data_IF_593138260763
#
_entry.id   IF_593138260763
#
_cell.length_a   1.000
_cell.length_b   1.000
_cell.length_c   1.000
_cell.angle_alpha   90.00
_cell.angle_beta   90.00
_cell.angle_gamma   90.00
#
_symmetry.space_group_name_H-M   'P 1'
#
loop_
_entity.id
_entity.type
_entity.pdbx_description
1 polymer ?
#
# COMPACT_ATOMS: atom_id res chain seq x y z
N UNK A 1 -19.42 32.83 -40.17
CA UNK A 1 -18.56 32.37 -39.07
C UNK A 1 -18.75 30.49 -39.33
N UNK A 2 -18.07 29.88 -39.93
CA UNK A 2 -18.42 28.54 -39.69
C UNK A 2 -18.44 27.94 -38.44
N UNK A 3 -19.30 27.05 -38.26
CA UNK A 3 -19.87 26.55 -36.87
C UNK A 3 -18.83 25.43 -36.51
N UNK A 4 -18.30 25.32 -35.19
CA UNK A 4 -17.59 24.72 -34.87
C UNK A 4 -18.13 22.91 -34.78
N UNK A 5 -17.45 21.97 -35.18
CA UNK A 5 -18.16 20.40 -35.38
C UNK A 5 -18.14 20.25 -33.83
N UNK A 6 -19.46 19.58 -33.39
CA UNK A 6 -19.72 19.24 -32.29
C UNK A 6 -18.86 18.18 -31.50
N UNK A 7 -18.30 18.36 -30.87
CA UNK A 7 -17.20 17.00 -30.64
C UNK A 7 -17.86 15.83 -30.27
N UNK A 8 -17.33 15.01 -31.25
CA UNK A 8 -18.11 13.42 -30.91
C UNK A 8 -18.24 12.94 -29.13
N UNK A 9 -19.62 12.24 -28.79
CA UNK A 9 -19.93 11.96 -27.77
C UNK A 9 -18.34 11.25 -27.57
N UNK A 10 -18.15 11.24 -26.02
CA UNK A 10 -17.56 10.30 -25.80
C UNK A 10 -17.83 8.90 -25.80
N UNK A 11 -16.61 8.13 -25.97
CA UNK A 11 -17.18 5.93 -26.61
C UNK A 11 -17.44 6.02 -25.07
N UNK A 12 -18.92 5.16 -24.95
CA UNK A 12 -19.32 4.75 -23.90
C UNK A 12 -18.43 4.09 -23.23
N UNK A 13 -18.01 4.86 -21.88
CA UNK A 13 -17.27 3.55 -20.93
C UNK A 13 -18.28 2.63 -20.49
N UNK A 14 -18.26 1.46 -21.17
CA UNK A 14 -18.35 -0.04 -20.59
C UNK A 14 -18.36 0.65 -19.30
N UNK A 15 -19.42 0.84 -17.91
CA UNK A 15 -19.40 1.36 -16.54
C UNK A 15 -19.09 0.15 -16.31
N UNK A 16 -17.95 0.54 -15.44
CA UNK A 16 -17.33 -0.67 -14.55
C UNK A 16 -18.18 -0.80 -13.24
N UNK A 17 -18.88 -1.83 -13.11
CA UNK A 17 -19.31 -1.50 -11.84
C UNK A 17 -19.21 -1.01 -10.91
N UNK A 18 -19.77 -0.67 -10.15
CA UNK A 18 -20.08 0.88 -9.32
C UNK A 18 -18.87 0.15 -8.81
N UNK A 19 -17.88 0.66 -7.87
CA UNK A 19 -17.00 0.04 -6.79
C UNK A 19 -17.77 0.23 -5.67
N UNK A 20 -18.14 -1.15 -4.46
CA UNK A 20 -18.85 -1.52 -3.98
C UNK A 20 -18.72 -0.58 -2.56
N UNK A 21 -19.60 -0.01 -1.95
CA UNK A 21 -19.49 1.22 -0.88
C UNK A 21 -18.15 1.11 0.15
N UNK A 22 -17.65 2.29 -0.01
CA UNK A 22 -16.74 2.27 1.05
C UNK A 22 -16.74 1.43 3.02
N UNK A 23 -16.24 0.85 3.54
CA UNK A 23 -16.38 0.15 4.69
C UNK A 23 -15.27 1.12 5.62
N UNK A 24 -15.78 1.60 6.68
CA UNK A 24 -15.11 1.88 7.59
C UNK A 24 -14.33 1.16 9.02
N UNK A 25 -13.15 0.94 8.60
CA UNK A 25 -12.33 -0.01 9.32
C UNK A 25 -11.62 0.59 10.54
N UNK A 26 -11.45 1.82 10.95
CA UNK A 26 -11.35 2.67 11.63
C UNK A 26 -11.38 3.99 11.84
N UNK A 27 -10.53 4.59 13.18
CA UNK A 27 -10.43 6.43 12.33
C UNK A 27 -9.18 6.53 13.31
N UNK A 28 -8.27 8.02 12.71
CA UNK A 28 -7.24 8.25 13.16
C UNK A 28 -7.15 8.64 14.57
N UNK A 29 -5.80 9.22 15.08
CA UNK A 29 -5.98 9.61 16.37
C UNK A 29 -6.77 11.32 16.18
N UNK A 30 -7.55 11.93 15.11
CA UNK A 30 -7.83 13.21 14.55
C UNK A 30 -9.38 12.64 14.25
N UNK A 31 -9.63 11.55 14.44
CA UNK A 31 -10.96 11.14 14.00
C UNK A 31 -11.46 11.31 12.73
N UNK A 32 -10.19 10.87 12.01
CA UNK A 32 -10.83 10.95 10.18
C UNK A 32 -11.04 9.49 9.63
N UNK A 33 -11.69 9.15 9.29
CA UNK A 33 -12.28 7.55 8.80
C UNK A 33 -11.49 6.70 7.78
N UNK A 34 -11.06 5.89 7.99
CA UNK A 34 -10.25 4.69 7.64
C UNK A 34 -11.22 4.25 6.86
N UNK A 35 -10.86 3.88 5.60
CA UNK A 35 -11.58 3.84 4.60
C UNK A 35 -11.03 2.69 3.82
N UNK A 36 -11.58 1.35 3.85
CA UNK A 36 -11.09 -0.13 2.82
C UNK A 36 -12.16 0.04 2.04
N UNK A 37 -11.85 -0.06 0.49
CA UNK A 37 -12.50 0.22 -1.02
C UNK A 37 -12.55 -1.22 -1.16
N UNK A 38 -13.15 -1.93 -2.34
CA UNK A 38 -12.73 -2.99 -3.41
C UNK A 38 -13.30 -3.56 -2.84
N UNK A 39 -13.28 -5.27 -2.86
CA UNK A 39 -13.72 -6.68 -2.27
C UNK A 39 -13.95 -6.91 -1.03
N UNK A 40 -14.63 -7.69 -0.60
CA UNK A 40 -14.88 -8.11 0.77
C UNK A 40 -13.11 -8.92 1.40
N UNK A 41 -13.16 -10.31 0.39
CA UNK A 41 -12.24 -11.47 0.53
C UNK A 41 -11.40 -10.95 -0.55
N UNK A 42 -10.10 -11.21 -0.87
CA UNK A 42 -8.66 -11.36 -2.13
C UNK A 42 -7.65 -11.22 -1.63
N UNK A 43 -6.82 -12.14 -2.14
CA UNK A 43 -5.74 -12.53 -2.31
C UNK A 43 -4.55 -11.24 -1.68
N UNK A 44 -4.64 -10.08 -2.26
CA UNK A 44 -4.20 -9.05 -2.13
C UNK A 44 -4.76 -7.93 -1.42
N UNK A 45 -4.25 -7.06 -0.10
CA UNK A 45 -4.70 -6.01 0.64
C UNK A 45 -3.92 -4.66 -0.24
N UNK A 46 -3.92 -3.56 -0.57
CA UNK A 46 -3.29 -2.60 -0.99
C UNK A 46 -3.52 -1.43 -0.07
N UNK A 47 -2.00 -1.18 0.37
CA UNK A 47 -2.28 0.27 1.23
C UNK A 47 -1.43 1.35 0.84
N UNK A 48 -1.76 2.65 0.95
CA UNK A 48 -0.69 3.77 0.60
C UNK A 48 -1.26 4.63 1.84
N UNK A 49 0.40 5.43 2.17
CA UNK A 49 0.43 6.71 3.23
C UNK A 49 -0.18 5.84 4.00
N UNK A 50 1.39 5.05 4.47
CA UNK A 50 1.44 4.45 6.16
C UNK A 50 2.42 5.71 6.93
N UNK A 51 2.90 6.12 5.70
CA UNK A 51 3.83 7.52 6.42
C UNK A 51 3.21 8.94 5.46
N UNK A 52 2.60 9.56 6.31
CA UNK A 52 1.99 10.98 5.49
C UNK A 52 3.05 12.14 4.83
N UNK A 53 4.07 11.60 4.78
CA UNK A 53 5.46 12.83 3.90
C UNK A 53 5.56 12.24 2.74
N UNK A 54 4.71 11.13 2.47
CA UNK A 54 5.18 9.97 1.23
C UNK A 54 3.86 10.21 -0.23
N UNK A 55 3.81 10.97 -0.29
CA UNK A 55 2.89 12.03 -1.31
C UNK A 55 2.09 11.01 -2.54
N UNK A 56 3.53 10.70 -3.06
CA UNK A 56 3.59 9.90 -4.12
C UNK A 56 2.81 8.68 -4.21
N UNK A 57 3.17 7.64 -3.12
CA UNK A 57 2.34 6.37 -1.94
C UNK A 57 0.72 6.62 -2.70
N UNK A 58 0.32 7.47 -1.59
CA UNK A 58 -0.66 8.12 -1.32
C UNK A 58 -1.54 8.41 -3.02
N UNK A 59 -0.83 9.23 -3.49
CA UNK A 59 -1.50 9.93 -5.01
C UNK A 59 -1.91 8.58 -5.58
N UNK A 60 -0.68 7.96 -5.89
CA UNK A 60 -1.34 6.55 -6.67
C UNK A 60 -2.05 5.76 -6.08
N UNK A 61 -2.46 5.64 -4.48
CA UNK A 61 -3.23 4.88 -4.50
C UNK A 61 -4.60 5.40 -4.43
N UNK A 62 -4.99 6.77 -4.50
CA UNK A 62 -6.06 7.06 -5.08
C UNK A 62 -6.19 7.11 -6.71
N UNK A 63 -5.27 7.30 -7.33
CA UNK A 63 -5.47 7.17 -8.65
C UNK A 63 -5.98 5.86 -9.27
N UNK A 64 -5.37 4.66 -8.32
CA UNK A 64 -5.94 3.03 -8.06
C UNK A 64 -7.14 3.45 -8.07
N UNK A 65 -7.92 3.34 -7.18
CA UNK A 65 -9.35 4.15 -6.54
C UNK A 65 -10.08 4.38 -7.81
N UNK A 66 -9.46 6.05 -8.48
CA UNK A 66 -9.95 6.33 -8.97
C UNK A 66 -10.24 5.62 -10.63
N UNK A 67 -9.16 4.50 -10.78
CA UNK A 67 -9.27 3.95 -11.89
C UNK A 67 -10.55 2.36 -11.59
N UNK A 68 -11.13 2.47 -10.50
CA UNK A 68 -11.94 1.25 -10.33
C UNK A 68 -10.44 -0.18 -9.93
N UNK A 69 -9.76 0.06 -9.38
CA UNK A 69 -9.10 -1.14 -9.05
C UNK A 69 -9.99 -1.88 -7.93
N UNK A 70 -9.98 -3.36 -8.23
CA UNK A 70 -10.96 -4.05 -7.79
C UNK A 70 -10.83 -4.77 -6.53
N UNK A 71 -9.11 -4.85 -6.17
CA UNK A 71 -8.50 -5.25 -5.00
C UNK A 71 -8.83 -4.41 -4.04
N UNK A 72 -9.10 -4.65 -2.33
CA UNK A 72 -9.07 -4.28 -1.64
C UNK A 72 -7.92 -3.31 -1.03
N UNK A 73 -8.26 -1.73 -0.96
CA UNK A 73 -7.24 -0.47 -0.61
C UNK A 73 -7.68 0.52 0.02
N UNK A 74 -6.34 0.34 1.18
CA UNK A 74 -6.98 1.90 2.23
C UNK A 74 -6.31 2.70 0.94
N UNK A 75 -5.99 3.77 0.60
CA UNK A 75 -5.65 4.76 -0.24
C UNK A 75 -4.81 5.88 0.66
N UNK A 76 -5.24 6.17 2.04
CA UNK A 76 -4.49 6.78 2.79
C UNK A 76 -4.56 6.33 4.48
N UNK A 77 -3.29 4.97 5.04
CA UNK A 77 -3.47 4.93 6.68
C UNK A 77 -3.28 6.10 7.56
N UNK A 78 -2.47 6.58 7.33
CA UNK A 78 -2.19 7.89 8.29
C UNK A 78 -2.74 9.55 7.76
N UNK A 79 -3.93 9.56 7.80
CA UNK A 79 -4.14 11.30 7.21
C UNK A 79 -4.03 12.28 7.97
N UNK A 80 -3.79 11.94 9.31
CA UNK A 80 -3.19 12.99 10.23
C UNK A 80 -1.88 13.63 9.51
N UNK A 81 -1.30 12.38 9.72
CA UNK A 81 0.29 12.75 9.12
C UNK A 81 0.39 13.34 7.70
N UNK A 82 -0.35 13.01 6.71
CA UNK A 82 -0.92 13.12 5.28
C UNK A 82 -0.89 15.07 5.23
N UNK A 83 -1.93 15.41 6.55
CA UNK A 83 -2.82 16.56 6.44
C UNK A 83 -1.38 17.43 7.19
N UNK A 84 -0.74 16.81 7.66
CA UNK A 84 0.78 17.76 8.54
C UNK A 84 2.03 17.62 7.82
N UNK A 85 2.08 16.98 6.56
CA UNK A 85 2.92 16.29 5.52
C UNK A 85 4.13 16.16 6.26
N UNK A 86 3.99 15.29 7.87
CA UNK A 86 4.61 14.44 8.39
C UNK A 86 4.74 12.72 8.63
N UNK A 87 5.96 12.47 8.75
CA UNK A 87 5.96 10.40 8.52
C UNK A 87 4.91 10.24 9.47
N UNK A 88 5.04 10.39 10.71
CA UNK A 88 4.35 10.36 12.10
C UNK A 88 2.97 10.11 11.95
N UNK A 89 1.91 9.57 12.85
CA UNK A 89 0.76 9.79 13.02
C UNK A 89 0.80 11.20 13.72
N UNK A 90 -0.53 11.78 14.32
CA UNK A 90 -0.61 13.19 15.10
C UNK A 90 -0.06 12.47 16.38
N UNK A 91 0.59 11.22 16.68
CA UNK A 91 0.86 11.67 18.02
C UNK A 91 2.56 10.78 17.87
N UNK A 92 3.02 11.61 16.81
CA UNK A 92 4.19 11.12 16.77
C UNK A 92 4.64 9.58 16.20
N UNK A 93 4.08 9.29 16.33
CA UNK A 93 4.83 7.70 16.13
C UNK A 93 4.88 7.19 14.67
N UNK A 94 5.94 6.39 14.81
CA UNK A 94 5.82 5.67 12.76
C UNK A 94 5.22 4.58 13.33
N UNK A 95 3.74 4.74 12.08
CA UNK A 95 2.94 3.22 11.97
C UNK A 95 3.97 2.18 11.65
N UNK A 96 4.89 2.19 10.71
CA UNK A 96 5.53 1.48 10.10
C UNK A 96 6.71 1.07 11.43
N UNK A 97 6.36 0.74 12.26
CA UNK A 97 7.09 0.62 13.59
C UNK A 97 6.57 0.13 14.51
N UNK A 98 5.21 0.39 14.41
CA UNK A 98 3.83 -0.08 15.60
C UNK A 98 3.84 -1.49 15.40
N UNK A 99 4.01 -2.34 14.60
CA UNK A 99 2.70 -3.46 14.31
C UNK A 99 3.13 -4.28 15.40
N UNK A 100 2.41 -5.55 15.47
CA UNK A 100 2.86 -6.48 16.71
C UNK A 100 3.65 -7.63 16.13
N UNK A 101 5.01 -7.69 16.08
CA UNK A 101 6.15 -8.18 15.61
C UNK A 101 6.20 -8.63 16.98
N UNK A 102 7.24 -10.02 16.42
CA UNK A 102 7.93 -10.78 17.65
C UNK A 102 9.63 -9.90 18.02
N UNK A 103 9.74 -9.09 17.16
CA UNK A 103 10.99 -8.36 17.70
C UNK A 103 10.41 -6.60 17.74
N UNK A 104 9.51 -6.39 18.14
CA UNK A 104 8.91 -5.35 18.31
C UNK A 104 9.48 -4.47 19.93
N UNK A 105 9.78 -3.54 19.86
CA UNK A 105 10.57 -2.66 21.08
C UNK A 105 10.22 -1.34 21.31
N UNK A 106 10.08 -1.10 22.56
CA UNK A 106 9.76 0.11 23.04
C UNK A 106 10.77 1.61 22.69
N UNK A 107 11.71 0.71 22.68
CA UNK A 107 13.05 1.56 22.45
C UNK A 107 13.44 2.03 20.43
N UNK A 108 13.09 3.02 20.64
CA UNK A 108 13.48 3.37 18.87
C UNK A 108 15.15 3.04 18.88
N UNK A 109 15.22 2.33 17.59
CA UNK A 109 16.44 2.06 16.95
C UNK A 109 17.38 3.70 16.85
N UNK A 110 16.25 4.57 16.36
CA UNK A 110 16.49 5.65 15.70
C UNK A 110 15.68 6.74 16.05
N UNK A 111 15.90 7.78 16.99
CA UNK A 111 15.00 9.19 17.13
C UNK A 111 13.91 9.23 16.19
N UNK A 112 14.15 8.98 14.68
CA UNK A 112 13.67 9.24 14.11
C UNK A 112 12.29 8.47 13.04
N UNK A 113 12.09 7.25 14.08
CA UNK A 113 10.88 5.58 13.73
C UNK A 113 10.85 5.49 15.36
N UNK A 114 9.84 6.62 15.98
CA UNK A 114 9.10 5.92 17.18
C UNK A 114 8.26 5.01 17.35
N UNK A 115 8.43 3.74 17.92
CA UNK A 115 7.68 2.40 17.64
C UNK A 115 5.87 2.47 18.17
N UNK A 116 6.18 3.71 19.05
CA UNK A 116 4.57 3.61 20.30
C UNK A 116 4.51 3.61 21.70
N UNK A 117 4.18 3.54 22.33
CA UNK A 117 3.99 2.93 23.67
C UNK A 117 3.86 1.59 23.49
N UNK A 118 3.03 0.92 22.89
CA UNK A 118 3.05 -0.70 22.70
C UNK A 118 2.89 -1.44 21.55
N UNK A 119 3.02 -2.28 20.83
CA UNK A 119 2.30 -3.12 19.37
C UNK A 119 0.98 -2.87 19.36
N UNK A 120 0.98 -1.86 18.27
CA UNK A 120 -0.26 -2.03 17.68
C UNK A 120 -1.20 -0.20 18.89
N UNK A 121 -0.43 0.09 19.45
CA UNK A 121 -1.39 1.55 20.53
C UNK A 121 -1.58 2.14 19.33
N UNK A 122 -1.42 2.36 18.19
CA UNK A 122 -2.05 3.84 17.08
C UNK A 122 -3.80 2.90 16.06
N UNK A 123 -4.57 3.74 16.64
CA UNK A 123 -5.51 3.68 16.04
C UNK A 123 -5.67 3.36 14.71
N UNK A 124 -4.94 3.78 13.92
CA UNK A 124 -4.47 4.10 12.40
C UNK A 124 -3.78 2.23 12.04
N UNK A 125 -2.54 1.80 13.14
CA UNK A 125 -2.47 0.43 12.75
C UNK A 125 -3.65 -0.77 13.24
N UNK A 126 -4.55 -0.60 14.53
CA UNK A 126 -5.40 -1.27 14.64
C UNK A 126 -6.70 -1.11 13.68
N UNK A 127 -7.12 -0.04 12.64
CA UNK A 127 -7.79 -0.20 11.80
C UNK A 127 -7.08 -1.15 10.54
N UNK A 128 -5.81 -0.77 10.16
CA UNK A 128 -5.13 -2.12 9.52
C UNK A 128 -5.36 -3.60 9.84
N UNK A 129 -5.05 -3.41 10.97
CA UNK A 129 -5.29 -5.15 11.38
C UNK A 129 -6.90 -5.51 11.05
N UNK A 130 -7.63 -4.54 11.57
CA UNK A 130 -9.16 -4.93 11.70
C UNK A 130 -9.29 -5.28 9.90
N UNK A 131 -9.02 -4.00 9.30
CA UNK A 131 -8.76 -4.55 7.18
C UNK A 131 -8.14 -5.75 7.43
N UNK A 132 -6.98 -6.01 7.36
CA UNK A 132 -6.51 -7.43 7.11
C UNK A 132 -6.95 -8.98 7.52
N UNK A 133 -8.41 -8.55 9.16
CA UNK A 133 -8.84 -9.82 9.31
C UNK A 133 -10.41 -9.69 8.81
N UNK A 134 -11.14 -8.36 7.62
CA UNK A 134 -11.84 -8.12 7.10
C UNK A 134 -11.47 -9.15 5.80
N UNK A 135 -10.17 -8.58 5.18
CA UNK A 135 -10.11 -9.57 3.72
C UNK A 135 -9.32 -10.28 3.99
N UNK A 136 -8.59 -11.00 4.60
CA UNK A 136 -8.08 -12.46 5.10
C UNK A 136 -6.86 -12.68 3.64
N UNK A 137 -6.15 -11.35 3.28
CA UNK A 137 -4.87 -11.72 2.17
C UNK A 137 -3.93 -12.00 2.49
N UNK A 138 -3.22 -12.76 1.59
CA UNK A 138 -2.01 -13.85 1.57
C UNK A 138 -1.05 -12.61 0.96
N UNK A 139 -0.76 -11.42 0.21
CA UNK A 139 -0.18 -10.72 0.29
C UNK A 139 -0.60 -9.43 0.36
N UNK A 140 0.37 -8.54 0.73
CA UNK A 140 0.26 -6.98 0.51
C UNK A 140 1.16 -6.09 -0.11
N UNK A 141 0.57 -5.30 -0.81
CA UNK A 141 1.16 -4.44 -1.74
C UNK A 141 1.01 -2.89 -0.46
N UNK A 142 1.95 -2.20 -0.20
CA UNK A 142 2.51 -0.88 0.34
C UNK A 142 3.40 -0.28 -0.28
N UNK A 143 2.27 0.91 -0.62
CA UNK A 143 2.35 2.05 -1.64
C UNK A 143 3.22 3.13 -0.41
N UNK A 144 5.09 3.28 -0.79
CA UNK A 144 5.75 4.19 -0.36
C UNK A 144 6.51 5.16 -0.73
N UNK A 145 7.23 6.07 -0.56
CA UNK A 145 8.14 7.06 -1.02
C UNK A 145 9.40 7.19 -0.88
N UNK A 146 10.52 6.85 -1.55
CA UNK A 146 11.99 6.94 -1.11
C UNK A 146 12.75 8.42 -1.74
N UNK A 147 14.17 7.59 -1.62
CA UNK A 147 15.12 8.62 -2.97
C UNK A 147 14.93 7.96 -4.17
N UNK A 148 14.80 7.15 -4.43
CA UNK A 148 14.79 5.83 -5.62
C UNK A 148 13.73 5.30 -5.56
N UNK A 149 13.39 4.70 -7.01
CA UNK A 149 12.52 3.51 -7.07
C UNK A 149 12.57 2.35 -7.01
N UNK A 150 12.38 1.30 -6.36
CA UNK A 150 12.41 0.08 -6.33
C UNK A 150 10.81 -0.80 -5.36
N UNK A 151 11.18 -2.09 -5.87
CA UNK A 151 10.66 -3.15 -5.11
C UNK A 151 11.25 -3.79 -4.07
N UNK A 152 10.62 -3.40 -2.96
CA UNK A 152 10.97 -4.72 -1.97
C UNK A 152 10.30 -6.10 -1.29
N UNK A 153 10.58 -7.21 -1.61
CA UNK A 153 9.68 -8.55 -1.34
C UNK A 153 10.42 -8.79 -0.12
N UNK A 154 9.40 -8.63 0.87
CA UNK A 154 10.13 -9.67 2.45
C UNK A 154 8.66 -10.79 2.59
N UNK A 155 9.31 -11.71 2.69
CA UNK A 155 8.75 -13.11 2.37
C UNK A 155 9.13 -14.08 3.96
N UNK A 156 8.17 -14.69 4.15
CA UNK A 156 8.75 -15.94 5.20
C UNK A 156 9.94 -16.76 4.59
N UNK A 157 10.76 -17.47 5.06
CA UNK A 157 11.83 -18.20 4.39
C UNK A 157 11.09 -19.51 3.47
N UNK A 158 10.15 -18.82 2.16
CA UNK A 158 10.24 -19.50 1.34
C UNK A 158 10.22 -18.46 0.08
N UNK A 159 10.30 -19.42 -1.16
CA UNK A 159 10.16 -18.99 -2.33
C UNK A 159 8.72 -18.92 -2.59
N UNK A 160 8.95 -17.57 -3.92
CA UNK A 160 7.57 -17.32 -4.46
C UNK A 160 7.06 -18.32 -5.22
N UNK A 161 5.60 -18.27 -5.36
CA UNK A 161 5.51 -19.04 -6.84
C UNK A 161 6.39 -18.83 -8.23
N UNK A 162 5.91 -19.10 -8.95
CA UNK A 162 5.98 -18.82 -10.27
C UNK A 162 5.51 -17.95 -10.81
N UNK A 163 4.34 -17.74 -10.69
CA UNK A 163 3.44 -16.89 -10.99
C UNK A 163 3.70 -15.36 -10.65
N UNK A 164 3.63 -15.33 -9.06
CA UNK A 164 3.66 -14.74 -8.21
C UNK A 164 5.17 -13.85 -8.48
N UNK A 165 6.58 -14.71 -8.82
CA UNK A 165 7.95 -14.44 -9.15
C UNK A 165 7.99 -13.89 -10.46
N UNK A 166 6.98 -14.31 -11.24
CA UNK A 166 6.94 -13.68 -12.66
C UNK A 166 5.99 -12.25 -12.84
N UNK A 167 4.81 -12.29 -11.99
CA UNK A 167 4.02 -11.10 -12.19
C UNK A 167 5.21 -10.20 -11.37
N UNK A 168 6.01 -9.99 -10.21
CA UNK A 168 7.05 -8.94 -10.00
C UNK A 168 7.74 -8.88 -10.94
N UNK A 169 8.33 -9.90 -11.41
CA UNK A 169 9.66 -9.41 -12.58
C UNK A 169 9.30 -8.69 -14.08
N UNK A 170 7.98 -8.83 -13.63
CA UNK A 170 7.74 -8.75 -15.43
C UNK A 170 7.21 -7.18 -15.10
N UNK A 171 6.94 -6.77 -14.07
CA UNK A 171 6.37 -5.70 -13.45
C UNK A 171 7.48 -4.71 -13.34
N UNK A 172 8.42 -5.25 -12.46
CA UNK A 172 9.89 -4.96 -12.54
C UNK A 172 10.68 -4.21 -13.50
N UNK A 173 10.98 -4.77 -14.81
CA UNK A 173 11.20 -5.31 -16.30
C UNK A 173 10.62 -4.04 -17.07
N UNK A 174 9.26 -3.92 -16.87
CA UNK A 174 8.15 -2.84 -17.55
C UNK A 174 8.83 -2.00 -16.87
N UNK A 175 8.97 -1.58 -15.59
CA UNK A 175 9.00 -0.40 -14.84
C UNK A 175 10.27 0.38 -14.41
N UNK A 176 11.26 -0.20 -15.29
CA UNK A 176 12.77 0.01 -15.03
C UNK A 176 13.31 0.11 -13.99
N UNK A 177 12.67 -0.50 -12.77
CA UNK A 177 12.94 -0.94 -11.20
C UNK A 177 13.61 -1.51 -10.84
N UNK A 178 14.45 -1.66 -9.53
CA UNK A 178 15.35 -2.29 -9.68
C UNK A 178 14.10 -3.60 -8.20
N UNK A 179 14.68 -5.11 -8.43
CA UNK A 179 13.82 -5.46 -7.35
C UNK A 179 15.13 -5.54 -6.48
N UNK A 180 14.48 -5.46 -4.44
CA UNK A 180 15.28 -6.05 -3.28
C UNK A 180 14.85 -6.74 -2.82
N UNK A 181 15.80 -7.70 -1.93
CA UNK A 181 15.42 -8.74 -0.95
C UNK A 181 15.68 -7.90 1.38
N UNK A 182 15.83 -6.80 0.95
CA UNK A 182 16.17 -6.35 2.32
C UNK A 182 16.60 -4.76 1.94
N UNK A 183 15.82 -3.65 2.87
CA UNK A 183 16.70 -2.63 3.22
C UNK A 183 17.92 -2.25 3.33
N UNK A 184 18.67 -3.16 3.92
CA UNK A 184 19.88 -3.67 4.36
C UNK A 184 20.20 -3.43 6.16
N UNK A 185 18.89 -2.55 7.17
CA UNK A 185 18.79 -2.56 7.99
C UNK A 185 17.60 -3.49 9.12
N UNK A 186 17.73 -3.51 10.18
CA UNK A 186 16.43 -3.95 11.19
C UNK A 186 15.81 -2.63 10.97
N UNK A 187 14.50 -3.87 11.27
CA UNK A 187 13.33 -2.47 11.30
C UNK A 187 12.11 -3.41 11.81
N UNK A 188 12.60 -3.62 13.56
CA UNK A 188 11.55 -4.14 14.04
C UNK A 188 10.16 -3.51 14.13
N UNK A 189 9.04 -4.19 14.38
CA UNK A 189 7.47 -3.39 14.48
C UNK A 189 6.76 -2.80 13.29
N UNK A 190 7.99 -3.06 11.97
CA UNK A 190 7.63 -2.90 10.66
C UNK A 190 6.94 -3.78 9.78
N UNK A 191 6.23 -3.39 8.51
CA UNK A 191 5.07 -4.15 7.71
C UNK A 191 5.55 -5.72 7.24
N UNK A 192 6.93 -5.28 6.93
CA UNK A 192 7.76 -7.04 6.75
C UNK A 192 7.93 -7.19 7.66
N UNK A 193 8.29 -7.52 8.97
CA UNK A 193 8.68 -7.99 10.31
C UNK A 193 7.41 -8.79 10.24
N UNK A 194 6.28 -7.95 10.10
CA UNK A 194 5.06 -8.42 10.78
C UNK A 194 4.41 -9.59 9.19
N UNK A 195 4.57 -9.36 8.08
CA UNK A 195 3.90 -10.32 7.38
C UNK A 195 4.84 -11.24 7.12
N UNK A 196 6.31 -11.35 7.64
CA UNK A 196 6.91 -12.76 8.17
C UNK A 196 6.01 -13.66 9.04
N UNK A 197 6.12 -12.76 10.25
CA UNK A 197 5.44 -13.35 11.58
C UNK A 197 4.17 -13.76 11.39
N UNK A 198 3.61 -13.89 10.01
CA UNK A 198 2.05 -13.45 9.85
C UNK A 198 1.72 -14.94 8.59
N UNK A 199 3.15 -14.67 8.21
CA UNK A 199 3.14 -15.85 6.72
C UNK A 199 2.76 -15.30 5.71
N UNK A 200 2.72 -14.15 5.80
CA UNK A 200 2.18 -13.08 4.71
C UNK A 200 3.08 -12.66 3.59
N UNK A 201 3.08 -12.55 2.00
CA UNK A 201 3.87 -11.77 1.32
C UNK A 201 3.65 -10.63 1.48
N UNK A 202 4.66 -9.65 1.76
CA UNK A 202 4.57 -8.67 1.51
C UNK A 202 5.90 -7.63 0.44
N UNK A 203 5.27 -6.85 -0.50
CA UNK A 203 5.52 -6.08 -1.15
C UNK A 203 5.46 -4.75 -0.57
N UNK A 204 7.04 -4.14 -0.78
CA UNK A 204 6.89 -2.39 -0.73
C UNK A 204 7.49 -1.72 -2.00
N UNK A 205 6.73 -1.29 -2.22
CA UNK A 205 6.83 -0.15 -3.83
C UNK A 205 7.44 0.68 -3.03
N UNK A 206 8.58 1.21 -3.03
CA UNK A 206 9.06 3.01 -3.14
C UNK A 206 9.11 3.58 -3.99
N UNK A 207 8.60 4.85 -4.21
CA UNK A 207 8.53 5.25 -5.40
C UNK A 207 9.60 6.67 -5.30
N UNK A 208 10.35 7.11 -6.11
CA UNK A 208 11.11 8.06 -6.07
C UNK A 208 10.38 9.59 -5.70
N UNK A 209 10.78 10.35 -4.51
CA UNK A 209 9.86 11.47 -4.06
C UNK A 209 10.01 11.99 -5.39
N UNK A 210 9.22 13.24 -5.57
CA UNK A 210 8.91 14.53 -6.21
C UNK A 210 8.42 14.50 -7.93
N UNK A 211 8.07 12.91 -7.81
CA UNK A 211 7.23 12.21 -8.71
C UNK A 211 6.19 13.37 -9.04
N UNK A 212 6.29 14.13 -10.70
CA UNK A 212 4.52 14.95 -10.85
C UNK A 212 3.66 13.79 -11.38
N UNK A 213 2.83 14.25 -11.32
CA UNK A 213 1.23 13.46 -11.54
C UNK A 213 1.25 12.66 -12.87
N UNK A 214 1.97 13.22 -13.94
CA UNK A 214 1.77 13.01 -15.02
C UNK A 214 2.82 11.03 -15.19
N UNK A 215 4.39 11.09 -14.59
CA UNK A 215 4.96 9.73 -14.17
C UNK A 215 4.04 9.13 -13.16
N UNK A 216 3.10 9.77 -12.31
CA UNK A 216 2.31 8.54 -11.31
C UNK A 216 1.16 7.74 -11.91
N UNK A 217 1.10 8.84 -13.12
CA UNK A 217 -0.42 8.23 -14.00
C UNK A 217 0.12 7.21 -14.60
N UNK A 218 1.68 7.64 -15.49
CA UNK A 218 2.15 6.32 -16.22
C UNK A 218 2.20 4.84 -15.41
N UNK A 219 2.27 5.26 -14.12
CA UNK A 219 2.39 3.82 -13.76
C UNK A 219 1.81 2.89 -13.28
N UNK A 220 0.02 3.75 -13.77
CA UNK A 220 -1.38 3.28 -13.37
C UNK A 220 -1.38 1.79 -13.86
N UNK A 221 -1.46 1.97 -15.26
CA UNK A 221 -1.40 0.67 -16.22
C UNK A 221 -0.59 -0.32 -15.63
N UNK A 222 0.35 -0.60 -15.66
CA UNK A 222 1.37 -1.64 -15.33
C UNK A 222 1.10 -1.77 -14.04
N UNK A 223 0.75 -1.14 -13.16
CA UNK A 223 0.69 -1.81 -11.58
C UNK A 223 -0.59 -2.21 -11.37
N UNK A 224 -2.00 -2.04 -12.23
CA UNK A 224 -3.04 -2.63 -12.45
C UNK A 224 -2.92 -4.23 -12.51
N UNK A 225 -1.77 -3.85 -13.83
CA UNK A 225 -1.67 -5.33 -14.26
C UNK A 225 -1.00 -6.39 -13.18
N UNK A 226 0.05 -5.60 -12.35
CA UNK A 226 0.63 -6.81 -11.04
C UNK A 226 -0.33 -6.77 -10.40
N UNK A 227 -1.12 -5.83 -9.70
CA UNK A 227 -2.13 -5.89 -8.81
C UNK A 227 -3.40 -7.17 -9.04
N UNK A 228 -3.55 -7.25 -10.84
CA UNK A 228 -4.80 -8.50 -10.86
C UNK A 228 -3.89 -9.69 -10.64
N UNK A 229 -2.64 -9.83 -11.03
CA UNK A 229 -2.24 -11.09 -11.32
C UNK A 229 -1.61 -11.58 -9.42
N UNK A 230 -1.15 -10.58 -8.51
CA UNK A 230 -1.15 -10.42 -7.25
C UNK A 230 -2.43 -11.13 -6.39
N UNK A 231 -3.41 -10.35 -7.03
CA UNK A 231 -4.95 -11.40 -6.58
C UNK A 231 -5.04 -12.66 -7.19
N UNK A 232 -4.87 -12.54 -7.80
CA UNK A 232 -5.21 -13.97 -8.73
C UNK A 232 -4.83 -14.96 -8.38
N UNK A 233 -3.53 -15.08 -7.72
CA UNK A 233 -2.75 -15.83 -6.58
C UNK A 233 -2.76 -15.90 -5.34
N UNK A 234 -2.76 -17.39 -4.69
CA UNK A 234 -2.66 -17.15 -3.50
C UNK A 234 -1.37 -17.19 -2.85
N UNK A 235 -0.61 -16.77 -1.92
CA UNK A 235 0.19 -16.93 -1.71
C UNK A 235 0.14 -17.97 -0.37
N UNK A 236 1.09 -18.98 -0.47
CA UNK A 236 0.89 -20.20 0.38
C UNK A 236 1.95 -20.31 1.61
N UNK A 237 2.17 -20.16 2.71
CA UNK A 237 3.41 -20.16 3.53
C UNK A 237 3.57 -21.74 3.92
N UNK A 238 4.42 -22.32 3.96
CA UNK A 238 4.87 -23.40 4.31
C UNK A 238 3.93 -23.97 5.34
#
# INVERSE_FOLDING_TARGET
>A
MPAMPLLAEPPEWNAAPEPAPPRAVGQSVLGNTLNLYGARRANLLVIGGVHGDESEGIFLAHLLLAAGCAAPLIPCLNPDGALLRQRWNRRNVDLNRNLPTPDWSAEATNPRYPPGAAPASEPETQAFLAALEAVQPSTILSLHSYKETFIEIERPERELSAGLNAAVLDYAAAAGIERRQSIGYPTPGALGAFGRAKALLVLTYELERGRSHGELQALLQPLRTLIARLDGERFVAP
#
